data_IF_582477033177
#
_entry.id   IF_582477033177
#
_cell.length_a   1.000
_cell.length_b   1.000
_cell.length_c   1.000
_cell.angle_alpha   90.00
_cell.angle_beta   90.00
_cell.angle_gamma   90.00
#
_symmetry.space_group_name_H-M   'P 1'
#
loop_
_entity.id
_entity.type
_entity.pdbx_description
1 polymer ?
#
# COMPACT_ATOMS: atom_id res chain seq x y z
N UNK A 1 19.51 -67.68 -26.65
CA UNK A 1 19.47 -66.51 -26.50
C UNK A 1 18.01 -65.74 -25.52
N UNK A 2 19.11 -64.37 -24.91
CA UNK A 2 17.85 -63.89 -24.19
C UNK A 2 17.07 -62.95 -24.50
N UNK A 3 15.88 -62.47 -25.14
CA UNK A 3 15.23 -61.60 -25.30
C UNK A 3 14.91 -60.59 -24.25
N UNK A 4 15.53 -59.35 -24.49
CA UNK A 4 15.07 -58.60 -23.28
C UNK A 4 14.13 -57.88 -22.74
N UNK A 5 13.89 -57.58 -21.97
CA UNK A 5 12.53 -57.36 -21.13
C UNK A 5 12.96 -55.67 -21.20
N UNK A 6 12.11 -55.14 -21.96
CA UNK A 6 12.36 -53.66 -22.34
C UNK A 6 12.07 -53.10 -20.99
N UNK A 7 13.37 -51.46 -20.53
CA UNK A 7 12.88 -50.75 -19.55
C UNK A 7 12.09 -49.79 -19.19
N UNK A 8 10.93 -49.51 -20.09
CA UNK A 8 10.16 -49.11 -20.18
C UNK A 8 8.39 -49.18 -20.46
N UNK A 9 7.91 -49.44 -19.21
CA UNK A 9 7.00 -49.35 -19.54
C UNK A 9 5.98 -48.20 -19.87
N UNK A 10 5.56 -47.93 -20.86
CA UNK A 10 5.73 -46.21 -21.40
C UNK A 10 3.72 -45.73 -21.23
N UNK A 11 3.14 -46.80 -20.20
CA UNK A 11 1.88 -46.32 -19.87
C UNK A 11 1.50 -45.76 -19.03
N UNK A 12 2.38 -46.03 -17.89
CA UNK A 12 2.16 -45.56 -16.16
C UNK A 12 3.30 -44.85 -15.33
N UNK A 13 4.19 -44.60 -15.91
CA UNK A 13 5.02 -44.09 -15.34
C UNK A 13 4.98 -42.58 -16.12
N UNK A 14 4.84 -41.46 -17.07
CA UNK A 14 4.58 -40.45 -18.00
C UNK A 14 2.92 -39.57 -17.26
N UNK A 15 2.52 -40.74 -17.30
CA UNK A 15 0.69 -40.30 -16.83
C UNK A 15 0.82 -40.31 -15.32
N UNK A 16 1.72 -40.65 -14.55
CA UNK A 16 1.65 -40.34 -12.95
C UNK A 16 2.22 -39.05 -12.42
N UNK A 17 3.80 -39.16 -13.46
CA UNK A 17 4.40 -38.04 -13.46
C UNK A 17 3.96 -36.68 -14.30
N UNK A 18 2.58 -36.73 -15.16
CA UNK A 18 2.37 -35.40 -15.81
C UNK A 18 0.99 -34.33 -14.72
N UNK A 19 0.03 -35.42 -14.21
CA UNK A 19 -0.19 -35.36 -12.77
C UNK A 19 0.43 -34.55 -11.75
N UNK A 20 1.62 -35.42 -11.60
CA UNK A 20 2.49 -34.21 -10.29
C UNK A 20 2.78 -33.35 -10.85
N UNK A 21 3.63 -32.98 -12.10
CA UNK A 21 3.40 -31.56 -12.39
C UNK A 21 2.59 -31.11 -12.44
N UNK A 22 1.46 -31.07 -13.15
CA UNK A 22 0.25 -30.35 -13.27
C UNK A 22 0.05 -29.92 -11.96
N UNK A 23 -0.32 -30.88 -10.99
CA UNK A 23 -0.65 -30.89 -10.02
C UNK A 23 0.05 -29.84 -8.99
N UNK A 24 1.95 -29.68 -8.99
CA UNK A 24 2.83 -28.91 -8.60
C UNK A 24 2.66 -27.90 -9.15
N UNK A 25 2.40 -27.40 -10.75
CA UNK A 25 2.25 -26.01 -11.17
C UNK A 25 0.78 -25.47 -10.71
N UNK A 26 -0.12 -26.01 -10.31
CA UNK A 26 -1.08 -25.41 -9.84
C UNK A 26 -1.23 -25.15 -8.84
N UNK A 27 -0.62 -26.16 -7.63
CA UNK A 27 -0.10 -25.40 -6.10
C UNK A 27 0.64 -24.09 -5.85
N UNK A 28 1.79 -24.24 -7.55
CA UNK A 28 2.55 -23.07 -7.68
C UNK A 28 1.76 -21.84 -7.81
N UNK A 29 0.86 -21.98 -9.09
CA UNK A 29 0.08 -20.52 -9.64
C UNK A 29 -1.08 -20.07 -8.25
N UNK A 30 -1.30 -21.19 -7.44
CA UNK A 30 -2.11 -20.52 -6.24
C UNK A 30 -1.37 -19.73 -5.49
N UNK A 31 -0.26 -20.60 -5.05
CA UNK A 31 0.34 -19.75 -3.89
C UNK A 31 1.36 -17.73 -4.86
N UNK A 32 1.24 -18.25 -5.65
CA UNK A 32 1.63 -16.77 -6.44
C UNK A 32 0.27 -15.63 -6.28
N UNK A 33 -1.16 -16.99 -6.63
CA UNK A 33 -2.38 -15.43 -6.77
C UNK A 33 -2.29 -15.14 -5.14
N UNK A 34 -2.49 -16.50 -3.92
CA UNK A 34 -2.75 -15.72 -2.85
C UNK A 34 -1.23 -15.14 -2.44
N UNK A 35 -0.41 -14.96 -2.51
CA UNK A 35 0.56 -13.50 -2.64
C UNK A 35 0.89 -12.80 -3.31
N UNK A 36 -0.31 -12.89 -4.40
CA UNK A 36 -0.63 -11.19 -5.58
C UNK A 36 -1.37 -10.66 -4.22
N UNK A 37 -2.64 -11.91 -3.98
CA UNK A 37 -3.83 -11.22 -3.20
C UNK A 37 -3.54 -10.46 -1.82
N UNK A 38 -2.69 -11.34 -1.38
CA UNK A 38 -2.13 -10.99 0.24
C UNK A 38 -1.42 -9.42 -0.29
N UNK A 39 -0.57 -9.39 -1.18
CA UNK A 39 0.11 -8.06 -1.49
C UNK A 39 -0.48 -6.70 -1.84
N UNK A 40 -1.79 -7.10 -2.32
CA UNK A 40 -2.96 -5.98 -2.68
C UNK A 40 -3.25 -5.69 -1.48
N UNK A 41 -3.87 -6.57 -0.24
CA UNK A 41 -5.04 -5.90 0.97
C UNK A 41 -3.64 -5.61 1.88
N UNK A 42 -2.21 -6.36 1.63
CA UNK A 42 -1.56 -5.74 2.04
C UNK A 42 -1.41 -4.20 2.48
N UNK A 43 -0.94 -3.97 1.30
CA UNK A 43 -0.89 -2.14 0.29
C UNK A 43 -1.76 -1.73 0.75
N UNK A 44 -3.48 -2.28 0.57
CA UNK A 44 -4.41 -1.62 0.68
C UNK A 44 -4.67 -1.46 2.30
N UNK A 45 -4.59 -2.20 3.02
CA UNK A 45 -4.50 -1.65 4.71
C UNK A 45 -3.37 -0.99 4.97
N UNK A 46 -2.37 -0.85 4.49
CA UNK A 46 -1.18 0.17 5.04
C UNK A 46 -1.31 1.31 4.68
N UNK A 47 -2.43 2.00 3.42
CA UNK A 47 -3.02 2.89 3.22
C UNK A 47 -4.13 3.72 3.90
N UNK A 48 -4.91 2.59 4.52
CA UNK A 48 -5.93 2.79 5.50
C UNK A 48 -5.26 2.76 7.08
N UNK A 49 -4.48 2.19 7.35
CA UNK A 49 -4.17 2.58 8.81
C UNK A 49 -3.28 3.86 9.24
N UNK A 50 -2.56 4.22 7.77
CA UNK A 50 -1.88 5.34 7.62
C UNK A 50 -3.09 6.47 8.17
N UNK A 51 -3.77 6.77 6.64
CA UNK A 51 -5.14 7.61 6.64
C UNK A 51 -5.17 7.80 8.00
N UNK A 52 -6.00 6.47 8.94
CA UNK A 52 -6.57 6.77 9.82
C UNK A 52 -5.15 7.38 11.25
N UNK A 53 -3.99 7.04 11.02
CA UNK A 53 -2.62 7.60 11.88
C UNK A 53 -2.70 9.04 11.55
N UNK A 54 -2.59 9.58 10.41
CA UNK A 54 -3.06 11.45 10.28
C UNK A 54 -4.25 12.02 11.30
N UNK A 55 -5.41 11.19 10.68
CA UNK A 55 -6.46 11.64 10.97
C UNK A 55 -6.74 11.19 12.63
N UNK A 56 -5.82 10.31 13.26
CA UNK A 56 -5.95 9.96 14.52
C UNK A 56 -4.94 10.90 15.48
N UNK A 57 -3.60 11.18 14.64
CA UNK A 57 -3.24 11.84 16.06
C UNK A 57 -3.45 12.96 15.98
N UNK A 58 -2.97 13.67 17.98
CA UNK A 58 -3.72 14.89 17.78
C UNK A 58 -2.83 15.78 17.82
N UNK A 59 -1.45 15.57 17.60
CA UNK A 59 -0.57 16.75 16.83
C UNK A 59 -1.33 16.94 15.64
N UNK A 60 -1.35 16.16 14.97
CA UNK A 60 -1.71 16.68 13.30
C UNK A 60 -3.07 16.91 12.74
N UNK A 61 -3.83 16.28 13.86
CA UNK A 61 -5.41 16.28 14.10
C UNK A 61 -5.88 17.87 13.84
N UNK A 62 -6.13 17.54 12.45
CA UNK A 62 -7.13 19.03 11.56
C UNK A 62 -8.07 19.38 12.66
N UNK A 63 -9.17 18.55 13.18
CA UNK A 63 -9.98 19.21 14.10
C UNK A 63 -9.43 19.89 15.42
N UNK A 64 -8.44 19.95 16.04
CA UNK A 64 -7.94 20.81 16.45
C UNK A 64 -7.32 22.10 15.90
N UNK A 65 -6.85 21.87 14.79
CA UNK A 65 -6.35 23.11 14.22
C UNK A 65 -7.84 23.88 14.24
N UNK A 66 -8.80 23.39 13.27
CA UNK A 66 -10.21 23.97 13.09
C UNK A 66 -10.92 24.71 14.12
N UNK A 67 -10.78 23.55 15.41
CA UNK A 67 -11.43 24.53 16.67
C UNK A 67 -10.73 25.59 17.05
N UNK A 68 -9.51 25.83 17.13
CA UNK A 68 -8.30 27.30 17.51
C UNK A 68 -9.12 28.39 16.35
N UNK A 69 -9.27 27.94 15.38
CA UNK A 69 -9.25 28.82 14.61
C UNK A 69 -11.12 29.01 14.75
N UNK A 70 -11.68 28.52 14.41
CA UNK A 70 -13.20 28.84 14.70
C UNK A 70 -13.85 29.74 16.67
N UNK A 71 -12.81 29.22 17.48
CA UNK A 71 -12.49 30.24 18.63
C UNK A 71 -12.31 31.20 18.34
N UNK A 72 -11.07 31.49 17.91
CA UNK A 72 -10.68 33.08 17.61
C UNK A 72 -11.32 33.76 16.50
N UNK A 73 -12.29 32.99 15.54
CA UNK A 73 -13.04 33.63 15.03
C UNK A 73 -14.19 33.92 15.27
N UNK A 74 -14.64 33.02 15.95
CA UNK A 74 -15.75 33.45 17.10
C UNK A 74 -15.43 34.98 18.10
N UNK A 75 -13.95 34.61 18.82
CA UNK A 75 -14.00 36.11 19.87
C UNK A 75 -13.38 37.25 19.28
N UNK A 76 -13.08 36.89 17.57
CA UNK A 76 -12.82 37.97 16.35
C UNK A 76 -14.24 38.99 16.64
N UNK A 77 -15.25 38.05 16.20
CA UNK A 77 -16.99 38.74 15.72
C UNK A 77 -17.66 39.25 16.81
N UNK A 78 -17.12 38.72 18.22
CA UNK A 78 -17.81 40.23 19.65
C UNK A 78 -17.39 41.07 19.93
N UNK A 79 -16.00 40.78 18.62
CA UNK A 79 -15.03 42.72 19.06
C UNK A 79 -14.28 43.19 18.01
N UNK A 80 -15.03 43.35 16.24
CA UNK A 80 -14.48 43.18 14.57
C UNK A 80 -13.42 44.23 14.99
N UNK A 81 -13.59 45.46 16.03
CA UNK A 81 -12.63 46.62 15.59
C UNK A 81 -11.04 46.65 16.42
N UNK A 82 -11.19 45.57 16.87
CA UNK A 82 -9.97 45.17 17.63
C UNK A 82 -9.08 44.61 16.64
N UNK A 83 -7.81 45.33 17.01
CA UNK A 83 -6.83 44.97 15.67
C UNK A 83 -5.81 43.76 16.30
N UNK A 84 -5.89 43.03 17.16
CA UNK A 84 -5.54 41.75 17.80
C UNK A 84 -5.82 40.76 17.79
N UNK A 85 -7.35 41.05 18.23
CA UNK A 85 -8.23 39.83 17.62
C UNK A 85 -8.66 39.57 15.74
N UNK A 86 -8.12 40.50 15.34
CA UNK A 86 -8.22 40.17 13.21
C UNK A 86 -6.83 39.70 13.79
N UNK A 87 -5.50 39.64 13.98
CA UNK A 87 -4.43 39.41 14.17
C UNK A 87 -4.42 37.80 14.45
N UNK A 88 -4.64 37.26 15.32
CA UNK A 88 -4.90 36.28 16.07
C UNK A 88 -5.69 35.33 15.40
N UNK A 89 -7.07 35.62 14.41
CA UNK A 89 -7.48 35.04 13.47
C UNK A 89 -6.25 34.84 12.44
N UNK A 90 -5.35 35.59 11.57
CA UNK A 90 -4.97 35.45 10.88
C UNK A 90 -4.05 34.46 11.43
N UNK A 91 -2.88 34.30 12.27
CA UNK A 91 -2.53 33.19 12.90
C UNK A 91 -2.62 32.27 13.10
N UNK A 92 -3.88 32.19 13.25
CA UNK A 92 -4.77 30.66 13.69
C UNK A 92 -5.15 30.26 12.30
N UNK A 93 -5.15 30.85 11.45
CA UNK A 93 -5.34 30.41 9.83
C UNK A 93 -4.25 29.87 9.30
N UNK A 94 -3.30 30.79 9.92
CA UNK A 94 -1.86 30.45 9.31
C UNK A 94 -1.20 29.40 9.37
N UNK A 95 -1.53 28.53 10.99
CA UNK A 95 -1.38 27.24 11.80
C UNK A 95 -2.04 26.65 11.47
N UNK A 96 -3.49 26.58 10.50
CA UNK A 96 -4.22 25.86 10.04
C UNK A 96 -3.89 25.60 8.66
N UNK A 97 -3.59 26.23 8.02
CA UNK A 97 -3.46 25.59 6.78
C UNK A 97 -1.44 25.06 6.85
N UNK A 98 -0.43 25.51 7.41
CA UNK A 98 0.27 24.87 7.64
C UNK A 98 0.36 23.54 7.88
N UNK A 99 -0.66 23.19 8.90
CA UNK A 99 -0.99 21.77 9.41
C UNK A 99 -1.33 20.58 7.79
N UNK A 100 -2.72 21.43 7.20
CA UNK A 100 -2.94 20.71 5.85
C UNK A 100 -1.81 20.80 5.29
N UNK A 101 -0.95 21.52 4.49
CA UNK A 101 -0.18 21.41 4.00
C UNK A 101 1.23 20.20 4.23
N UNK A 102 1.75 20.34 5.65
CA UNK A 102 2.29 18.78 6.53
C UNK A 102 1.58 17.52 6.34
N UNK A 103 0.26 17.77 6.47
CA UNK A 103 -0.59 16.37 6.12
C UNK A 103 -0.59 15.74 5.14
N UNK A 104 -0.68 16.62 4.03
CA UNK A 104 -0.87 16.67 2.49
C UNK A 104 0.54 15.95 1.92
N UNK A 105 1.27 17.04 2.56
CA UNK A 105 3.07 16.55 2.10
C UNK A 105 3.45 15.02 2.93
N UNK A 106 2.89 14.56 3.74
CA UNK A 106 3.20 13.42 4.65
C UNK A 106 2.33 12.04 3.64
N UNK A 107 0.81 12.20 3.43
CA UNK A 107 0.22 11.22 2.13
C UNK A 107 1.10 11.66 1.05
N UNK A 108 1.66 12.33 0.48
CA UNK A 108 1.85 12.13 -1.12
C UNK A 108 3.97 11.65 -0.55
N UNK A 109 4.38 11.73 0.42
CA UNK A 109 5.71 11.03 0.71
C UNK A 109 5.37 9.50 0.34
N UNK A 110 4.10 9.29 1.83
CA UNK A 110 4.01 7.68 1.87
C UNK A 110 2.94 7.25 0.41
N UNK A 111 2.37 7.56 -0.23
CA UNK A 111 2.05 7.33 -1.54
C UNK A 111 3.11 6.80 -2.32
N UNK A 112 3.76 7.86 -3.11
CA UNK A 112 5.13 7.74 -3.26
C UNK A 112 6.42 6.50 -3.18
N UNK A 113 6.37 6.45 -1.41
CA UNK A 113 7.24 5.27 -0.99
C UNK A 113 6.09 3.74 -1.25
N UNK A 114 4.84 3.63 -0.98
CA UNK A 114 4.20 2.29 -1.60
C UNK A 114 4.54 2.18 -3.00
N UNK A 115 4.48 2.91 -3.94
CA UNK A 115 4.69 3.04 -5.36
C UNK A 115 5.69 1.89 -5.33
N UNK A 116 7.19 2.94 -4.88
CA UNK A 116 8.18 2.84 -4.91
C UNK A 116 8.15 1.18 -4.79
N UNK A 117 7.71 0.98 -3.11
CA UNK A 117 7.84 -1.04 -2.79
C UNK A 117 7.29 -1.42 -3.82
N UNK A 118 6.01 -1.31 -4.32
CA UNK A 118 5.25 -1.65 -5.35
C UNK A 118 6.50 -2.21 -6.85
N UNK A 119 6.82 -1.59 -7.16
CA UNK A 119 7.50 -1.51 -8.27
C UNK A 119 8.71 -2.66 -7.94
N UNK A 120 9.81 -2.48 -6.91
CA UNK A 120 10.46 -3.49 -6.15
C UNK A 120 9.84 -4.63 -6.00
N UNK A 121 8.71 -5.43 -5.67
CA UNK A 121 8.09 -6.37 -5.21
C UNK A 121 7.98 -6.72 -6.74
N UNK A 122 7.47 -6.25 -7.87
CA UNK A 122 7.13 -6.83 -8.89
C UNK A 122 8.63 -6.91 -9.97
N UNK A 123 9.41 -6.39 -10.02
CA UNK A 123 10.75 -6.55 -10.25
C UNK A 123 11.42 -7.86 -10.06
N UNK A 124 11.44 -8.95 -8.95
CA UNK A 124 11.58 -10.37 -8.88
C UNK A 124 11.00 -11.46 -10.01
N UNK A 125 9.44 -10.76 -10.14
CA UNK A 125 8.71 -11.52 -10.50
C UNK A 125 9.23 -11.44 -12.41
N UNK A 126 9.43 -10.28 -12.38
CA UNK A 126 10.08 -10.38 -14.78
C UNK A 126 10.88 -10.69 -14.41
N UNK A 127 12.24 -10.76 -13.60
CA UNK A 127 13.43 -11.78 -13.84
C UNK A 127 12.79 -13.50 -13.92
N UNK A 128 12.37 -14.05 -13.36
CA UNK A 128 11.39 -14.78 -12.93
C UNK A 128 10.81 -15.70 -14.26
N UNK A 129 9.97 -14.71 -14.88
CA UNK A 129 8.92 -14.88 -16.24
C UNK A 129 10.42 -15.08 -17.62
N UNK A 130 11.40 -14.21 -17.68
CA UNK A 130 12.53 -13.79 -18.59
C UNK A 130 13.32 -15.55 -18.77
N UNK A 131 13.86 -15.53 -17.60
CA UNK A 131 14.28 -17.22 -17.53
C UNK A 131 13.56 -18.04 -18.04
N UNK A 132 12.18 -18.21 -18.16
CA UNK A 132 11.54 -19.13 -18.15
C UNK A 132 11.44 -19.49 -20.26
N UNK A 133 11.35 -17.63 -20.70
CA UNK A 133 11.42 -17.52 -22.11
C UNK A 133 12.62 -18.06 -23.06
N UNK A 134 14.15 -17.92 -22.33
CA UNK A 134 15.10 -18.22 -22.87
C UNK A 134 15.94 -19.59 -22.84
N UNK A 135 15.06 -20.79 -22.62
CA UNK A 135 15.27 -22.06 -22.50
C UNK A 135 14.48 -22.89 -23.50
#
# INVERSE_FOLDING_TARGET
>A
MPSGGSPNSAGNGVQVDSIRRVSNQYQVNQVWYAASDYGYYSTQQGYLSQLEAVLSDDNSSLSGGFDNFFAALNEATTSPDDSALREQVISEAGALSLRIDNTLDYIDSQSTEIISQQQAMVSPNQYAHQRHCQL
#
